data_IF_987169963696
#
_entry.id   IF_987169963696
#
_cell.length_a   1.000
_cell.length_b   1.000
_cell.length_c   1.000
_cell.angle_alpha   90.00
_cell.angle_beta   90.00
_cell.angle_gamma   90.00
#
_symmetry.space_group_name_H-M   'P 1'
#
loop_
_entity.id
_entity.type
_entity.pdbx_description
1 polymer ?
#
# COMPACT_ATOMS: atom_id res chain seq x y z
N UNK A 1 -30.17 45.42 11.66
CA UNK A 1 -29.21 46.45 11.12
C UNK A 1 -28.15 47.01 12.51
N UNK A 2 -27.30 47.07 12.36
CA UNK A 2 -26.19 48.04 13.33
C UNK A 2 -25.08 47.78 12.74
N UNK A 3 -24.05 48.90 11.96
CA UNK A 3 -22.85 48.82 11.69
C UNK A 3 -21.80 49.07 12.22
N UNK A 4 -20.84 48.54 12.47
CA UNK A 4 -19.61 48.62 12.97
C UNK A 4 -18.49 48.06 12.72
N UNK A 5 -18.09 50.01 11.77
CA UNK A 5 -16.36 50.08 11.59
C UNK A 5 -15.37 49.97 12.82
N UNK A 6 -14.75 48.54 12.67
CA UNK A 6 -12.81 48.72 12.65
C UNK A 6 -12.27 48.19 12.45
N UNK A 7 -11.00 48.36 12.03
CA UNK A 7 -9.81 47.52 11.28
C UNK A 7 -9.16 46.24 12.33
N UNK A 8 -8.86 45.22 11.69
CA UNK A 8 -7.40 45.07 12.53
C UNK A 8 -7.53 44.16 13.56
N UNK A 9 -7.75 42.89 13.45
CA UNK A 9 -7.20 41.94 14.16
C UNK A 9 -8.38 40.68 14.05
N UNK A 10 -8.25 39.36 13.34
CA UNK A 10 -9.33 38.43 13.30
C UNK A 10 -9.49 37.66 14.39
N UNK A 11 -10.19 38.21 15.21
CA UNK A 11 -10.62 37.73 16.34
C UNK A 11 -11.65 36.34 16.18
N UNK A 12 -11.15 34.90 16.48
CA UNK A 12 -12.14 33.95 16.51
C UNK A 12 -13.40 34.18 17.42
N UNK A 13 -14.14 33.96 16.15
CA UNK A 13 -15.76 33.90 16.31
C UNK A 13 -15.83 32.42 16.17
N UNK A 14 -16.28 31.89 17.97
CA UNK A 14 -17.14 31.01 18.31
C UNK A 14 -18.49 31.83 18.95
N UNK A 15 -19.11 31.93 17.97
CA UNK A 15 -20.36 32.64 18.30
C UNK A 15 -20.78 31.12 19.08
N UNK A 16 -21.38 31.20 20.48
CA UNK A 16 -22.12 30.55 21.29
C UNK A 16 -23.11 30.37 21.11
N UNK A 17 -23.96 29.66 20.65
CA UNK A 17 -25.40 29.23 20.52
C UNK A 17 -26.11 29.02 21.75
N UNK A 18 -26.62 29.53 21.97
CA UNK A 18 -27.40 29.35 23.31
C UNK A 18 -28.69 28.30 22.77
N UNK A 19 -28.69 27.04 23.30
CA UNK A 19 -29.70 26.43 23.04
C UNK A 19 -30.75 26.55 23.73
N UNK A 20 -32.09 27.04 22.95
CA UNK A 20 -33.58 27.38 23.15
C UNK A 20 -34.32 26.24 22.56
N UNK A 21 -34.25 24.75 22.91
CA UNK A 21 -35.48 24.29 22.68
C UNK A 21 -35.24 23.16 21.54
N UNK A 22 -35.57 21.77 21.52
CA UNK A 22 -35.79 20.58 20.28
C UNK A 22 -36.62 21.06 19.09
N UNK A 23 -35.65 21.56 18.22
CA UNK A 23 -36.12 21.52 16.97
C UNK A 23 -35.03 20.92 15.88
N UNK A 24 -35.19 19.35 15.63
CA UNK A 24 -34.26 18.91 14.41
C UNK A 24 -34.09 19.60 13.44
N UNK A 25 -32.42 20.79 13.87
CA UNK A 25 -32.03 21.70 12.49
C UNK A 25 -31.96 20.60 11.63
N UNK A 26 -32.49 20.67 10.44
CA UNK A 26 -31.54 19.25 9.28
C UNK A 26 -30.68 20.38 8.75
N UNK A 27 -29.25 20.18 8.67
CA UNK A 27 -28.98 21.17 8.20
C UNK A 27 -28.36 20.95 7.07
N UNK A 28 -29.08 21.73 6.01
CA UNK A 28 -28.75 21.66 4.33
C UNK A 28 -27.31 21.42 4.29
N UNK A 29 -27.30 20.98 3.16
CA UNK A 29 -25.68 20.65 2.68
C UNK A 29 -24.76 21.91 2.49
N UNK A 30 -25.43 22.94 1.71
CA UNK A 30 -25.00 24.26 1.67
C UNK A 30 -24.77 25.29 2.79
N UNK A 31 -25.38 24.35 3.88
CA UNK A 31 -24.70 24.97 5.09
C UNK A 31 -24.12 24.31 5.85
N UNK A 32 -23.65 23.03 5.33
CA UNK A 32 -22.44 22.39 5.97
C UNK A 32 -21.19 22.98 4.95
N UNK A 33 -21.47 22.88 3.84
CA UNK A 33 -20.33 23.63 2.39
C UNK A 33 -19.95 24.93 3.03
N UNK A 34 -20.73 26.16 3.64
CA UNK A 34 -20.07 27.24 4.46
C UNK A 34 -19.58 26.97 5.65
N UNK A 35 -19.21 26.14 6.07
CA UNK A 35 -18.22 25.12 7.48
C UNK A 35 -17.38 24.72 7.59
N UNK A 36 -17.49 24.09 6.29
CA UNK A 36 -16.27 22.95 6.06
C UNK A 36 -15.00 23.80 5.44
N UNK A 37 -13.77 23.43 6.34
CA UNK A 37 -12.92 24.16 5.32
C UNK A 37 -12.44 23.68 3.82
N UNK A 38 -13.01 24.36 2.78
CA UNK A 38 -13.36 23.64 1.46
C UNK A 38 -12.03 22.64 0.83
N UNK A 39 -11.60 22.45 1.78
CA UNK A 39 -10.54 21.51 1.82
C UNK A 39 -10.31 20.33 2.65
N UNK A 40 -11.19 19.97 2.85
CA UNK A 40 -11.23 18.73 3.96
C UNK A 40 -12.18 17.64 3.01
N UNK A 41 -11.52 16.10 3.04
CA UNK A 41 -12.03 15.03 2.26
C UNK A 41 -13.10 14.48 2.47
N UNK A 42 -13.15 14.00 4.14
CA UNK A 42 -14.22 13.65 5.16
C UNK A 42 -14.81 14.26 6.27
N UNK A 43 -15.55 14.82 7.12
CA UNK A 43 -15.18 15.08 8.67
C UNK A 43 -15.48 14.15 9.61
N UNK A 44 -15.58 12.68 9.18
CA UNK A 44 -15.35 11.70 9.75
C UNK A 44 -13.74 11.11 10.76
N UNK A 45 -12.73 11.58 9.59
CA UNK A 45 -11.98 11.73 9.84
C UNK A 45 -11.05 12.98 10.46
N UNK A 46 -10.78 13.13 11.64
CA UNK A 46 -10.53 14.31 12.36
C UNK A 46 -9.01 14.61 12.13
N UNK A 47 -8.36 14.04 11.50
CA UNK A 47 -7.27 14.51 11.52
C UNK A 47 -6.40 14.09 9.60
N UNK A 48 -5.53 14.81 9.63
CA UNK A 48 -4.50 14.29 8.77
C UNK A 48 -3.12 14.92 8.56
N UNK A 49 -2.49 14.22 8.01
CA UNK A 49 -0.78 14.63 7.76
C UNK A 49 -0.33 14.93 6.25
N UNK A 50 0.33 15.67 5.92
CA UNK A 50 0.56 16.17 4.58
C UNK A 50 1.86 14.99 4.66
N UNK A 51 2.19 14.48 3.02
CA UNK A 51 2.86 13.32 2.85
C UNK A 51 3.80 14.52 1.46
N UNK A 52 5.03 14.40 1.49
CA UNK A 52 5.53 15.25 0.07
C UNK A 52 6.53 13.86 -0.67
N UNK A 53 5.81 14.34 -1.80
CA UNK A 53 6.65 12.91 -2.91
C UNK A 53 7.60 13.79 -3.52
N UNK A 54 8.38 13.21 -4.12
CA UNK A 54 9.33 14.27 -5.02
C UNK A 54 10.03 12.66 -5.69
N UNK A 55 10.83 13.05 -6.54
CA UNK A 55 12.22 12.40 -7.04
C UNK A 55 13.37 12.84 -7.28
N UNK A 56 14.65 12.47 -7.27
CA UNK A 56 15.78 13.75 -7.46
C UNK A 56 16.42 14.01 -8.54
N UNK A 57 15.74 12.87 -9.49
CA UNK A 57 15.75 13.55 -10.92
C UNK A 57 14.59 13.44 -11.91
N UNK A 58 14.30 13.73 -12.98
CA UNK A 58 13.58 13.20 -14.06
C UNK A 58 12.14 13.54 -13.52
N UNK A 59 11.31 12.30 -13.62
CA UNK A 59 9.94 11.79 -13.23
C UNK A 59 10.07 10.69 -13.12
N UNK A 60 8.36 10.21 -12.95
CA UNK A 60 7.97 9.01 -12.81
C UNK A 60 6.70 8.81 -13.68
N UNK A 61 6.10 7.12 -14.07
CA UNK A 61 5.14 7.67 -15.01
C UNK A 61 3.70 7.49 -14.02
N UNK A 62 2.69 8.04 -13.97
CA UNK A 62 1.49 8.28 -13.41
C UNK A 62 1.03 6.73 -12.74
N UNK A 63 0.52 6.29 -11.80
CA UNK A 63 0.13 5.17 -11.13
C UNK A 63 1.24 4.45 -10.27
N UNK A 64 2.38 5.37 -10.56
CA UNK A 64 3.54 5.16 -9.74
C UNK A 64 3.44 4.50 -7.81
N UNK A 65 3.98 3.60 -7.56
CA UNK A 65 3.63 2.81 -6.33
C UNK A 65 4.95 3.58 -5.51
N UNK A 66 4.98 4.12 -4.01
CA UNK A 66 5.47 5.06 -3.11
C UNK A 66 5.62 4.42 -1.70
N UNK A 67 6.64 3.96 -1.32
CA UNK A 67 6.59 2.89 -0.13
C UNK A 67 7.26 4.06 0.86
N UNK A 68 6.69 4.03 1.95
CA UNK A 68 6.98 4.77 3.43
C UNK A 68 6.29 4.52 4.02
N UNK A 69 7.42 4.62 5.30
CA UNK A 69 6.93 4.58 7.04
C UNK A 69 5.87 5.17 7.59
N UNK A 70 4.92 4.84 8.17
CA UNK A 70 3.91 5.40 9.36
C UNK A 70 4.53 5.31 10.84
N UNK A 71 4.37 6.87 11.60
CA UNK A 71 5.09 5.95 12.62
C UNK A 71 2.98 6.12 13.61
N UNK A 72 2.75 5.61 14.42
CA UNK A 72 1.58 5.69 15.39
C UNK A 72 1.30 6.85 15.88
N UNK A 73 0.44 7.89 15.59
CA UNK A 73 -0.34 8.75 16.50
C UNK A 73 -1.07 8.33 17.44
N UNK A 74 -1.64 8.26 18.85
CA UNK A 74 -2.54 8.45 19.73
C UNK A 74 -4.07 8.55 19.11
N UNK A 75 -3.87 9.09 17.67
CA UNK A 75 -5.13 9.42 17.30
C UNK A 75 -5.99 8.21 16.22
N UNK A 76 -4.53 7.84 15.63
CA UNK A 76 -4.83 6.46 14.70
C UNK A 76 -5.74 5.30 15.67
N UNK A 77 -6.43 4.77 14.63
CA UNK A 77 -6.71 2.89 15.46
C UNK A 77 -4.84 2.17 15.85
N UNK A 78 -5.18 1.29 16.46
CA UNK A 78 -3.74 1.02 17.39
C UNK A 78 -3.64 -0.10 16.11
N UNK A 79 -3.97 0.00 15.15
CA UNK A 79 -3.91 -1.50 13.47
C UNK A 79 -3.98 -0.26 12.39
N UNK A 80 -3.99 0.62 12.26
CA UNK A 80 -3.74 1.83 11.21
C UNK A 80 -4.89 1.24 10.69
N UNK A 81 -6.32 0.31 10.21
CA UNK A 81 -7.69 0.18 9.66
C UNK A 81 -7.78 1.80 9.48
N UNK A 82 -7.80 2.61 10.13
CA UNK A 82 -8.37 4.11 9.75
C UNK A 82 -7.55 4.79 8.75
N UNK A 83 -6.42 4.60 8.24
CA UNK A 83 -6.08 5.60 7.71
C UNK A 83 -6.41 5.38 5.93
N UNK A 84 -6.80 6.74 5.52
CA UNK A 84 -6.95 7.10 4.11
C UNK A 84 -5.99 7.77 3.46
N UNK A 85 -5.32 7.79 1.93
CA UNK A 85 -4.90 8.30 1.34
C UNK A 85 -5.39 9.14 0.50
N UNK A 86 -5.32 10.71 0.09
CA UNK A 86 -5.99 11.25 -0.43
C UNK A 86 -5.10 12.21 -1.57
N UNK A 87 -5.22 12.46 -2.91
CA UNK A 87 -4.33 13.41 -3.44
C UNK A 87 -4.82 14.82 -2.82
N UNK A 88 -3.92 15.60 -3.64
CA UNK A 88 -3.99 17.17 -3.15
C UNK A 88 -5.36 17.92 -3.30
N UNK A 89 -6.10 17.84 -4.50
CA UNK A 89 -6.90 18.15 -4.86
C UNK A 89 -8.44 17.59 -3.67
N UNK A 90 -8.25 17.23 -2.55
CA UNK A 90 -8.68 16.22 -1.56
C UNK A 90 -10.04 15.43 -1.68
N UNK A 91 -10.15 14.79 -3.06
CA UNK A 91 -11.32 14.13 -3.11
C UNK A 91 -11.28 12.98 -3.96
N UNK A 92 -9.89 12.47 -4.81
CA UNK A 92 -9.11 11.41 -5.09
C UNK A 92 -8.73 10.97 -4.20
N UNK A 93 -9.13 9.65 -4.03
CA UNK A 93 -8.65 8.61 -3.02
C UNK A 93 -7.88 7.55 -3.69
N UNK A 94 -6.63 7.07 -3.14
CA UNK A 94 -5.14 6.78 -3.58
C UNK A 94 -5.54 5.29 -2.91
N UNK A 95 -5.47 4.18 -3.77
CA UNK A 95 -4.85 2.70 -3.26
C UNK A 95 -3.88 2.52 -2.37
N UNK A 96 -4.20 1.70 -1.06
CA UNK A 96 -2.60 1.63 -0.65
C UNK A 96 -2.70 0.06 -0.07
N UNK A 97 -1.50 -0.12 0.17
CA UNK A 97 -1.58 -1.32 1.00
C UNK A 97 -0.47 -1.65 1.91
N UNK A 98 -0.94 -1.69 2.98
CA UNK A 98 -0.10 -2.05 4.42
C UNK A 98 0.92 -3.64 4.40
N UNK A 99 2.25 -3.35 4.10
CA UNK A 99 2.98 -3.95 3.79
C UNK A 99 3.08 -4.69 5.30
N UNK A 100 3.18 -3.82 6.35
CA UNK A 100 3.62 -4.53 7.73
C UNK A 100 3.58 -3.72 8.80
N UNK A 101 3.21 -3.83 9.97
CA UNK A 101 2.80 -2.99 10.99
C UNK A 101 3.13 -3.93 12.40
N UNK A 102 3.56 -3.14 13.35
CA UNK A 102 3.63 -3.58 14.44
C UNK A 102 2.60 -2.20 15.23
N UNK A 103 1.34 -2.89 16.07
CA UNK A 103 0.30 -2.44 16.46
C UNK A 103 0.59 -1.32 17.23
N UNK A 104 0.10 0.10 16.87
CA UNK A 104 0.51 1.68 18.20
C UNK A 104 2.13 2.06 17.94
N UNK A 105 2.82 1.05 17.27
CA UNK A 105 4.08 1.75 17.01
C UNK A 105 4.10 2.65 15.45
N UNK A 106 4.18 1.30 14.26
CA UNK A 106 4.76 1.81 13.27
C UNK A 106 3.87 0.96 12.37
N UNK A 107 3.90 1.37 10.67
CA UNK A 107 3.11 0.57 9.64
C UNK A 107 3.91 0.98 8.68
N UNK A 108 4.51 0.20 7.74
CA UNK A 108 5.14 -0.07 5.97
C UNK A 108 3.99 -0.18 5.65
N UNK A 109 3.88 1.74 4.42
CA UNK A 109 2.58 1.26 3.64
C UNK A 109 3.18 1.79 2.04
N UNK A 110 2.65 1.10 1.16
CA UNK A 110 2.62 1.45 -0.13
C UNK A 110 1.44 2.50 -0.57
N UNK A 111 1.60 3.50 -1.42
CA UNK A 111 0.95 4.00 -1.56
C UNK A 111 0.98 4.43 -3.42
N UNK A 112 -0.49 4.45 -4.24
CA UNK A 112 -0.26 4.43 -5.26
C UNK A 112 -0.64 5.92 -6.09
N UNK A 113 0.43 6.66 -6.62
CA UNK A 113 0.30 8.29 -6.78
C UNK A 113 -0.24 8.06 -8.08
N UNK A 114 -1.41 8.82 -8.25
CA UNK A 114 -2.30 8.95 -9.74
C UNK A 114 -1.13 9.77 -10.48
N UNK A 115 -0.90 10.67 -10.03
CA UNK A 115 0.10 11.73 -10.66
C UNK A 115 1.47 11.66 -11.19
N UNK A 116 1.74 11.89 -12.40
CA UNK A 116 3.49 12.08 -12.45
C UNK A 116 3.96 12.83 -11.25
N UNK A 117 5.05 11.68 -10.70
CA UNK A 117 5.79 12.47 -9.57
C UNK A 117 7.15 13.03 -10.49
N UNK A 118 7.55 14.35 -10.39
CA UNK A 118 8.66 15.08 -10.66
C UNK A 118 9.78 15.75 -9.42
N UNK A 119 10.26 16.28 -9.71
CA UNK A 119 11.49 16.77 -8.31
C UNK A 119 10.91 17.77 -8.04
N UNK A 120 10.24 18.68 -8.11
CA UNK A 120 9.13 19.21 -7.42
C UNK A 120 8.55 18.25 -6.29
N UNK A 121 8.36 18.99 -5.40
CA UNK A 121 7.43 18.30 -3.97
C UNK A 121 5.78 18.29 -4.35
N UNK A 122 5.39 17.18 -4.42
CA UNK A 122 4.03 17.18 -4.72
C UNK A 122 3.05 16.74 -2.90
N UNK A 123 2.03 17.44 -2.60
CA UNK A 123 1.56 16.73 -1.64
C UNK A 123 0.12 15.75 -1.90
N UNK A 124 0.54 14.81 -0.71
CA UNK A 124 -0.54 14.06 -0.66
C UNK A 124 -1.28 13.93 0.47
N UNK A 125 -2.54 13.90 1.14
CA UNK A 125 -2.76 13.72 2.54
C UNK A 125 -2.92 12.42 3.00
N UNK A 126 -2.65 12.14 4.03
CA UNK A 126 -3.23 10.71 4.90
C UNK A 126 -4.42 11.30 5.61
N UNK A 127 -5.21 10.68 5.89
CA UNK A 127 -6.13 11.02 7.33
C UNK A 127 -6.24 9.67 7.41
N UNK A 128 -6.69 10.00 9.03
CA UNK A 128 -6.78 8.89 9.95
C UNK A 128 -7.38 10.00 11.27
N UNK A 129 -7.99 9.38 12.37
CA UNK A 129 -8.81 9.73 13.55
C UNK A 129 -10.56 9.32 13.42
N UNK A 130 -10.33 8.33 12.75
CA UNK A 130 -11.56 7.59 12.42
C UNK A 130 -12.06 6.52 12.98
N UNK A 131 -12.28 6.14 14.11
CA UNK A 131 -12.58 4.92 14.92
C UNK A 131 -13.37 3.97 14.90
N UNK A 132 -14.61 4.13 13.17
CA UNK A 132 -15.86 3.36 13.06
C UNK A 132 -15.69 2.52 11.55
N UNK A 133 -14.06 2.78 10.75
CA UNK A 133 -13.80 1.84 10.19
C UNK A 133 -12.49 1.26 9.83
N UNK A 134 -13.03 0.13 9.32
CA UNK A 134 -12.02 -0.82 8.48
C UNK A 134 -11.42 -0.06 8.10
N UNK A 135 -10.08 -1.06 7.44
CA UNK A 135 -9.15 -1.01 6.68
C UNK A 135 -9.57 -1.02 4.87
N UNK A 136 -8.77 -0.05 3.93
CA UNK A 136 -9.08 0.00 2.39
C UNK A 136 -7.66 -0.61 2.26
N UNK A 137 -6.65 -1.39 3.07
CA UNK A 137 -5.55 -1.60 2.45
C UNK A 137 -5.52 -3.15 1.52
N UNK A 138 -5.07 -2.63 0.55
CA UNK A 138 -5.13 -3.92 -0.70
C UNK A 138 -4.32 -3.64 -1.40
N UNK A 139 -3.81 -4.90 -2.22
CA UNK A 139 -2.31 -4.58 -2.70
C UNK A 139 -2.98 -4.99 -4.02
N UNK A 140 -3.92 -5.64 -4.72
CA UNK A 140 -4.36 -6.11 -5.62
C UNK A 140 -4.66 -4.82 -6.22
N UNK A 141 -5.26 -3.64 -5.70
CA UNK A 141 -5.47 -2.16 -6.36
C UNK A 141 -4.72 -1.18 -6.57
N UNK A 142 -3.37 -1.62 -5.43
CA UNK A 142 -2.21 -0.59 -5.07
C UNK A 142 -0.96 -1.27 -6.21
N UNK A 143 -0.90 -2.83 -6.98
CA UNK A 143 -0.10 -2.66 -7.38
C UNK A 143 -0.26 -3.33 -8.84
N UNK A 144 0.65 -3.15 -10.02
CA UNK A 144 -0.06 -4.13 -11.13
C UNK A 144 -0.26 -5.52 -11.09
N UNK A 145 0.14 -6.08 -9.98
CA UNK A 145 0.51 -7.50 -10.11
C UNK A 145 0.66 -7.75 -8.67
N UNK A 146 -0.27 -8.14 -7.54
CA UNK A 146 0.57 -8.40 -6.19
C UNK A 146 -0.46 -9.95 -5.92
N UNK A 147 0.64 -10.41 -4.95
CA UNK A 147 0.38 -11.72 -4.19
C UNK A 147 0.87 -12.04 -2.78
N UNK A 148 0.38 -11.58 -1.63
CA UNK A 148 1.07 -12.15 -0.60
C UNK A 148 0.79 -13.62 -0.31
N UNK A 149 0.20 -14.26 -0.73
CA UNK A 149 0.15 -15.92 -0.78
C UNK A 149 -0.89 -15.87 0.76
N UNK A 150 -1.74 -15.36 1.06
CA UNK A 150 -2.59 -15.32 2.53
C UNK A 150 -4.19 -16.14 2.08
N UNK A 151 -4.39 -15.84 1.17
CA UNK A 151 -5.37 -16.40 0.96
C UNK A 151 -5.34 -17.28 -0.15
N UNK A 152 -3.86 -18.54 -0.31
CA UNK A 152 -3.65 -19.42 -0.84
C UNK A 152 -3.57 -19.47 -2.23
N UNK A 153 -3.29 -20.66 -3.07
CA UNK A 153 -2.86 -21.06 -4.39
C UNK A 153 -3.80 -20.68 -4.90
N UNK A 154 -3.48 -18.74 -5.99
CA UNK A 154 -4.46 -18.31 -6.78
C UNK A 154 -4.40 -18.91 -8.42
N UNK A 155 -5.51 -19.98 -8.93
CA UNK A 155 -4.83 -20.41 -10.13
C UNK A 155 -5.27 -19.71 -11.47
N UNK A 156 -5.61 -18.43 -11.29
CA UNK A 156 -6.29 -17.52 -12.01
C UNK A 156 -4.87 -16.72 -12.37
N UNK A 157 -4.15 -16.14 -11.30
CA UNK A 157 -2.94 -15.47 -10.64
C UNK A 157 -1.67 -16.43 -11.44
N UNK A 158 -1.69 -17.65 -10.84
CA UNK A 158 -0.35 -18.04 -10.93
C UNK A 158 -0.39 -20.05 -11.76
N UNK A 159 0.33 -20.65 -12.60
CA UNK A 159 0.25 -21.79 -13.07
C UNK A 159 1.26 -22.72 -12.13
N UNK A 160 1.67 -23.28 -11.91
CA UNK A 160 2.64 -24.44 -11.43
C UNK A 160 2.88 -25.99 -12.47
N UNK A 161 3.79 -26.16 -11.95
CA UNK A 161 3.60 -28.09 -12.88
C UNK A 161 3.03 -28.71 -12.09
N UNK A 162 2.88 -28.60 -10.77
CA UNK A 162 2.63 -29.55 -9.76
C UNK A 162 2.25 -29.34 -8.27
N UNK A 163 0.90 -29.44 -8.60
CA UNK A 163 0.41 -29.24 -6.80
C UNK A 163 1.48 -30.15 -5.65
N UNK A 164 2.50 -29.79 -4.97
CA UNK A 164 3.46 -30.48 -4.45
C UNK A 164 2.26 -30.67 -2.64
N UNK A 165 1.15 -30.64 -2.43
CA UNK A 165 0.41 -30.88 -0.60
C UNK A 165 0.88 -32.45 -0.74
N UNK A 166 1.73 -32.26 -0.73
CA UNK A 166 2.25 -34.08 -0.22
C UNK A 166 3.39 -34.90 -1.32
N UNK A 167 3.68 -34.49 -2.23
CA UNK A 167 4.84 -34.96 -3.67
C UNK A 167 6.13 -34.05 -3.15
N UNK A 168 7.00 -34.92 -3.27
CA UNK A 168 8.80 -34.45 -3.05
C UNK A 168 9.06 -33.10 -4.16
N UNK A 169 8.06 -32.62 -4.88
CA UNK A 169 8.53 -31.85 -6.02
C UNK A 169 7.35 -31.14 -6.71
N UNK A 170 7.41 -29.76 -7.28
CA UNK A 170 6.39 -28.95 -7.32
C UNK A 170 6.00 -27.60 -6.37
N UNK A 171 5.02 -27.03 -6.46
CA UNK A 171 4.47 -25.76 -5.89
C UNK A 171 3.06 -25.54 -5.04
N UNK A 172 2.88 -25.17 -3.97
CA UNK A 172 1.66 -25.06 -3.23
C UNK A 172 1.92 -23.94 -2.41
N UNK A 173 1.06 -23.73 -1.57
CA UNK A 173 0.77 -22.17 -1.01
C UNK A 173 0.53 -22.89 0.80
N UNK A 174 1.53 -22.32 1.49
CA UNK A 174 0.50 -22.85 3.13
C UNK A 174 1.13 -21.83 4.06
N UNK A 175 0.04 -21.05 4.58
CA UNK A 175 0.27 -19.99 5.93
C UNK A 175 0.91 -18.80 5.36
N UNK A 176 -0.02 -18.22 4.36
CA UNK A 176 0.77 -16.84 3.13
C UNK A 176 2.29 -17.23 2.80
N UNK A 177 2.80 -18.65 2.31
CA UNK A 177 3.79 -18.63 1.97
C UNK A 177 3.32 -19.66 1.15
N UNK A 178 4.25 -18.97 -0.49
CA UNK A 178 4.62 -19.82 -1.45
C UNK A 178 5.53 -20.65 -1.62
N UNK A 179 5.72 -22.19 -1.32
CA UNK A 179 6.61 -23.23 -1.52
C UNK A 179 6.86 -23.53 -2.67
N UNK A 180 8.33 -23.76 -3.26
CA UNK A 180 8.48 -24.40 -4.71
C UNK A 180 9.34 -25.23 -4.43
N UNK A 181 9.34 -26.38 -4.69
CA UNK A 181 10.69 -27.74 -3.84
C UNK A 181 10.62 -28.65 -5.83
N UNK A 182 11.92 -28.83 -5.76
CA UNK A 182 12.71 -29.57 -6.59
C UNK A 182 12.70 -30.91 -6.04
N UNK A 183 12.57 -31.95 -6.75
CA UNK A 183 13.00 -33.65 -6.36
C UNK A 183 14.39 -33.84 -6.86
N UNK A 184 14.80 -34.96 -6.42
CA UNK A 184 15.79 -35.83 -7.39
C UNK A 184 15.39 -36.05 -8.64
N UNK A 185 16.30 -36.12 -9.79
CA UNK A 185 16.48 -36.76 -11.04
C UNK A 185 15.77 -36.40 -12.43
N UNK A 186 14.67 -36.05 -12.04
CA UNK A 186 13.54 -35.00 -13.14
C UNK A 186 12.79 -34.30 -12.74
N UNK A 187 12.07 -33.93 -11.35
CA UNK A 187 11.28 -33.03 -10.71
C UNK A 187 11.61 -31.92 -10.31
N UNK A 188 11.94 -30.67 -11.30
CA UNK A 188 11.92 -28.86 -11.02
C UNK A 188 10.60 -28.53 -10.39
N UNK A 189 10.54 -28.10 -9.44
CA UNK A 189 9.35 -27.36 -8.60
C UNK A 189 8.92 -25.99 -9.33
N UNK A 190 8.10 -25.73 -10.18
CA UNK A 190 8.07 -24.12 -10.60
C UNK A 190 6.73 -23.62 -10.27
N UNK A 191 6.80 -21.95 -10.37
CA UNK A 191 5.47 -21.07 -10.37
C UNK A 191 5.85 -19.82 -10.95
N UNK A 192 4.45 -20.27 -12.06
CA UNK A 192 4.99 -18.57 -13.05
C UNK A 192 3.26 -17.79 -12.69
N UNK A 193 3.57 -16.18 -13.00
CA UNK A 193 2.41 -15.79 -13.37
C UNK A 193 1.56 -16.09 -14.64
N UNK A 194 0.34 -16.50 -14.54
CA UNK A 194 -0.61 -16.17 -16.13
C UNK A 194 -1.03 -15.13 -16.47
N UNK A 195 -0.34 -13.77 -15.66
CA UNK A 195 -0.49 -12.60 -16.35
C UNK A 195 0.89 -11.90 -16.53
N UNK A 196 0.82 -11.45 -18.09
CA UNK A 196 1.50 -10.94 -18.76
C UNK A 196 2.00 -9.33 -18.30
N UNK A 197 2.90 -8.96 -17.84
CA UNK A 197 3.32 -8.47 -17.22
C UNK A 197 4.18 -7.04 -18.59
N UNK A 198 4.00 -5.60 -18.36
CA UNK A 198 4.63 -4.89 -18.87
C UNK A 198 6.52 -5.29 -19.30
N UNK A 199 7.09 -4.48 -20.35
CA UNK A 199 8.64 -4.78 -20.64
C UNK A 199 9.57 -3.61 -19.54
N UNK A 200 8.50 -2.87 -18.86
CA UNK A 200 9.66 -2.06 -17.73
C UNK A 200 8.59 -1.98 -16.82
N UNK A 201 8.87 -2.67 -15.44
CA UNK A 201 8.52 -2.82 -14.74
C UNK A 201 9.35 -3.10 -13.15
N UNK A 202 9.43 -2.72 -12.10
CA UNK A 202 10.25 -3.35 -10.93
C UNK A 202 9.22 -4.56 -10.09
N UNK A 203 10.09 -5.55 -10.25
CA UNK A 203 9.64 -6.74 -9.55
C UNK A 203 9.70 -6.44 -7.66
N UNK A 204 9.21 -6.81 -7.02
CA UNK A 204 10.18 -7.13 -5.44
C UNK A 204 9.51 -8.60 -5.09
N UNK A 205 9.86 -9.07 -4.58
CA UNK A 205 9.33 -10.47 -4.37
C UNK A 205 10.66 -11.02 -2.73
N UNK A 206 9.77 -11.89 -1.58
CA UNK A 206 10.33 -11.86 -0.55
C UNK A 206 11.06 -13.83 -0.37
N UNK A 207 11.72 -14.26 -0.53
CA UNK A 207 12.04 -15.41 -0.73
C UNK A 207 13.23 -16.08 0.15
N UNK A 208 12.83 -17.54 0.73
CA UNK A 208 14.22 -17.56 1.84
C UNK A 208 14.56 -18.98 0.93
N UNK A 209 15.61 -19.28 0.62
CA UNK A 209 16.03 -20.83 0.08
C UNK A 209 16.29 -21.44 1.41
N UNK A 210 15.71 -23.02 1.12
CA UNK A 210 15.82 -24.39 1.77
C UNK A 210 16.87 -24.92 1.31
N UNK A 211 18.33 -25.49 2.18
CA UNK A 211 18.98 -26.42 1.49
C UNK A 211 18.93 -27.44 1.87
N UNK A 212 18.39 -28.32 1.61
CA UNK A 212 18.74 -29.96 2.48
C UNK A 212 20.12 -29.84 2.59
N UNK A 213 20.15 -30.19 4.06
CA UNK A 213 21.73 -30.65 4.19
C UNK A 213 22.33 -32.14 3.46
N UNK A 214 23.36 -31.46 2.54
CA UNK A 214 24.09 -33.04 2.04
C UNK A 214 24.93 -32.53 3.58
N UNK A 215 25.83 -33.45 3.71
CA UNK A 215 26.14 -33.89 5.32
C UNK A 215 27.70 -32.76 4.92
N UNK A 216 27.65 -32.25 4.03
CA UNK A 216 29.14 -32.10 3.63
C UNK A 216 29.83 -30.53 3.64
N UNK A 217 28.88 -29.56 3.39
CA UNK A 217 28.84 -28.08 3.91
C UNK A 217 28.31 -27.54 5.60
N UNK A 218 30.20 -28.01 6.25
CA UNK A 218 30.30 -27.15 7.35
C UNK A 218 32.43 -27.30 7.13
N UNK A 219 32.05 -26.09 7.38
CA UNK A 219 31.80 -25.17 8.84
C UNK A 219 31.48 -23.45 7.94
N UNK A 220 31.40 -23.27 6.29
CA UNK A 220 31.27 -21.91 5.67
C UNK A 220 30.18 -21.91 4.96
N UNK A 221 29.17 -22.13 5.66
CA UNK A 221 27.66 -21.56 5.15
C UNK A 221 27.63 -20.39 5.74
N UNK A 222 28.22 -19.25 4.65
CA UNK A 222 27.99 -17.61 5.36
C UNK A 222 26.47 -17.43 4.65
N UNK A 223 25.44 -17.07 5.39
CA UNK A 223 24.12 -16.48 5.03
C UNK A 223 24.51 -15.21 4.21
N UNK A 224 24.31 -15.17 2.82
CA UNK A 224 24.15 -14.29 2.06
C UNK A 224 22.04 -14.19 1.35
N UNK A 225 21.60 -12.92 2.16
CA UNK A 225 20.65 -12.64 1.66
C UNK A 225 20.80 -11.90 0.58
N UNK A 226 19.68 -11.55 -0.17
CA UNK A 226 19.65 -10.39 -0.86
C UNK A 226 18.39 -10.27 -2.15
N UNK A 227 17.78 -9.09 -2.49
CA UNK A 227 16.85 -9.46 -3.61
C UNK A 227 17.36 -9.83 -4.75
N UNK A 228 16.35 -10.68 -5.55
CA UNK A 228 16.97 -10.87 -7.20
C UNK A 228 15.93 -9.84 -7.82
N UNK A 229 16.27 -8.79 -8.20
CA UNK A 229 15.79 -7.95 -9.44
C UNK A 229 16.24 -8.85 -10.65
N UNK A 230 15.32 -9.58 -10.90
CA UNK A 230 15.53 -10.12 -12.20
C UNK A 230 14.73 -8.94 -12.98
N UNK A 231 15.82 -7.92 -13.78
CA UNK A 231 15.48 -7.28 -14.87
C UNK A 231 14.96 -7.97 -15.96
N UNK A 232 14.09 -8.71 -16.53
CA UNK A 232 14.21 -8.94 -17.63
C UNK A 232 14.15 -8.19 -19.25
N UNK A 233 15.47 -7.55 -19.14
CA UNK A 233 15.40 -6.75 -20.36
C UNK A 233 15.17 -7.72 -21.72
N UNK A 234 14.39 -8.09 -22.39
CA UNK A 234 13.86 -8.38 -23.68
C UNK A 234 15.35 -8.08 -24.39
N UNK A 235 16.25 -8.44 -24.62
CA UNK A 235 16.87 -8.70 -25.98
C UNK A 235 17.01 -9.87 -26.11
N UNK A 236 16.34 -10.56 -26.80
CA UNK A 236 16.43 -11.73 -27.47
C UNK A 236 17.37 -13.10 -27.49
N UNK A 237 17.20 -14.33 -26.91
CA UNK A 237 17.67 -15.30 -27.50
C UNK A 237 17.04 -16.19 -27.15
N UNK A 238 16.11 -17.53 -27.73
CA UNK A 238 15.96 -18.76 -27.76
C UNK A 238 17.25 -19.34 -27.77
N UNK A 239 17.03 -20.58 -26.86
CA UNK A 239 17.77 -21.63 -26.09
C UNK A 239 17.38 -22.47 -25.09
N UNK A 240 16.20 -23.66 -25.38
CA UNK A 240 16.31 -24.38 -24.20
C UNK A 240 17.29 -25.67 -24.69
N UNK A 241 17.57 -26.29 -23.56
CA UNK A 241 18.83 -27.02 -23.42
C UNK A 241 18.54 -27.97 -22.80
N UNK A 242 18.52 -29.25 -23.11
CA UNK A 242 18.31 -31.23 -22.62
C UNK A 242 18.84 -30.79 -20.80
#
# INVERSE_FOLDING_TARGET
EKAATDGGTASKYYEAFTYKGAEQIELTDAFLDHMMPANWFNLSWSKRAPIQVSVPSGSTAADYQVKFTINYDSDMQTDFDDLRFIDDDQTTNLPYYIESKTDGSSAVVWAKIKDVITTTPQTIYMYYGNPSVSSESNGDNTFLFFDDFESGFNGAKWERNRDASGGGCGAFVSVGILYVYGGDGNCPGWARSKVDLPNKLITESRWKVWRPGSSSCYPDCQEEGGLYVQKYDYSTYYTGIE
#
